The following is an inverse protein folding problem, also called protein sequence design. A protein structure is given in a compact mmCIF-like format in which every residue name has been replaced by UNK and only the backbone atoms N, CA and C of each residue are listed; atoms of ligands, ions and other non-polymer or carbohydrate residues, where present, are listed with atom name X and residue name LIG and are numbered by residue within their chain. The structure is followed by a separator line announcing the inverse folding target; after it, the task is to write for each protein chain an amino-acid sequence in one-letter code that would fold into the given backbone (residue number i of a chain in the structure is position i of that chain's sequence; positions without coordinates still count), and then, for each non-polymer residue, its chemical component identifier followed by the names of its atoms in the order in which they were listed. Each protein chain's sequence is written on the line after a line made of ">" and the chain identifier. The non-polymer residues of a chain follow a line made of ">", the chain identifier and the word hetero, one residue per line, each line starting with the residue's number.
data_IF_749396989055
#
_entry.id   IF_749396989055
#
_cell.length_a   1.000
_cell.length_b   1.000
_cell.length_c   1.000
_cell.angle_alpha   90.00
_cell.angle_beta   90.00
_cell.angle_gamma   90.00
#
_symmetry.space_group_name_H-M   'P 1'
#
loop_
_entity.id
_entity.type
_entity.pdbx_description
1 polymer ?
#
# COMPACT_ATOMS: atom_id res chain seq x y z
N UNK A 1 23.71 10.80 -2.11
CA UNK A 1 22.68 10.80 -0.97
C UNK A 1 21.94 9.57 -1.68
N UNK A 2 21.83 8.45 -0.82
CA UNK A 2 21.26 7.40 -2.16
C UNK A 2 19.98 7.53 -2.07
N UNK A 3 19.77 7.50 -2.97
CA UNK A 3 18.21 7.59 -3.12
C UNK A 3 16.95 6.66 -2.59
N UNK A 4 16.09 7.29 -1.79
CA UNK A 4 15.36 6.39 -0.71
C UNK A 4 14.79 5.03 -1.84
N UNK A 5 15.41 3.94 -0.99
CA UNK A 5 14.88 2.56 -2.12
C UNK A 5 13.49 2.11 -1.69
N UNK A 6 12.94 2.19 -2.60
CA UNK A 6 11.18 2.19 -3.24
C UNK A 6 10.98 0.66 -2.09
N UNK A 7 11.79 -0.10 -2.10
CA UNK A 7 11.34 -1.23 -0.78
C UNK A 7 11.72 -1.23 0.39
N UNK A 8 12.40 -0.14 0.97
CA UNK A 8 12.57 0.14 2.12
C UNK A 8 11.36 1.41 2.81
N UNK A 9 10.99 2.02 1.56
CA UNK A 9 9.83 2.90 1.80
C UNK A 9 8.63 2.19 1.92
N UNK A 10 8.23 0.77 1.18
CA UNK A 10 7.66 -0.12 1.35
C UNK A 10 7.68 -0.66 2.50
N UNK A 11 8.20 -0.99 3.53
CA UNK A 11 8.47 -1.76 4.58
C UNK A 11 7.76 -0.61 5.39
N UNK A 12 8.45 1.04 5.83
CA UNK A 12 7.90 1.81 6.63
C UNK A 12 5.74 1.78 6.31
N UNK A 13 5.60 1.99 5.19
CA UNK A 13 4.36 2.26 5.12
C UNK A 13 3.64 0.76 5.32
N UNK A 14 4.15 -0.43 5.37
CA UNK A 14 3.80 -1.86 5.78
C UNK A 14 3.65 -1.36 7.23
N UNK A 15 4.28 -1.14 8.35
CA UNK A 15 4.18 -1.12 9.59
C UNK A 15 3.07 -0.41 9.98
N UNK A 16 3.53 0.88 9.33
CA UNK A 16 1.94 1.91 9.70
C UNK A 16 0.86 1.04 9.32
N UNK A 17 0.33 0.48 8.03
CA UNK A 17 -0.69 0.00 7.24
C UNK A 17 -0.86 -1.12 7.97
N UNK A 18 -0.02 -2.12 9.22
CA UNK A 18 -0.60 -2.33 10.08
C UNK A 18 -0.98 -2.20 11.56
N UNK A 19 -0.81 -1.24 11.77
CA UNK A 19 -1.07 -0.28 12.46
C UNK A 19 -2.44 0.49 12.59
N UNK A 20 -3.19 0.02 11.37
CA UNK A 20 -4.39 0.97 10.86
C UNK A 20 -4.16 2.03 10.08
N UNK A 21 -3.48 2.62 9.84
CA UNK A 21 -3.38 4.15 9.20
C UNK A 21 -3.62 3.59 7.81
N UNK A 22 -4.92 4.74 7.19
CA UNK A 22 -5.80 4.23 6.41
C UNK A 22 -4.85 4.83 4.63
N UNK A 23 -3.95 5.57 5.21
CA UNK A 23 -3.07 6.19 4.50
C UNK A 23 -1.77 5.95 4.31
N UNK A 24 -1.62 4.89 4.81
CA UNK A 24 -0.48 4.19 4.94
C UNK A 24 -0.88 2.46 3.86
N UNK A 25 -2.19 2.22 4.57
CA UNK A 25 -2.48 1.18 3.36
C UNK A 25 -2.76 1.39 2.02
N UNK A 26 -3.07 2.47 1.95
CA UNK A 26 -3.24 3.09 0.41
C UNK A 26 -1.93 3.17 -0.39
N UNK A 27 -0.55 3.89 0.22
CA UNK A 27 0.64 3.79 -0.37
C UNK A 27 1.37 2.56 -0.23
N UNK A 28 1.39 1.36 0.73
CA UNK A 28 1.60 -0.04 1.04
C UNK A 28 1.09 -0.76 -0.47
N UNK A 29 -0.24 -0.23 -0.70
CA UNK A 29 -0.93 -0.86 -1.76
C UNK A 29 -0.75 -0.75 -3.29
N UNK A 30 -0.39 0.68 -3.44
CA UNK A 30 0.06 1.36 -4.37
C UNK A 30 1.49 0.69 -4.65
N UNK A 31 2.07 0.73 -3.46
CA UNK A 31 3.90 0.02 -3.91
C UNK A 31 3.91 -1.13 -4.88
N UNK A 32 2.93 -1.86 -3.87
CA UNK A 32 2.94 -3.55 -4.13
C UNK A 32 2.27 -3.82 -5.35
N UNK A 33 1.27 -3.00 -6.27
CA UNK A 33 1.08 -2.85 -7.42
C UNK A 33 1.96 -2.11 -8.34
N UNK A 34 2.91 -1.28 -7.93
CA UNK A 34 3.80 -0.93 -8.83
C UNK A 34 5.17 -1.92 -8.87
N UNK A 35 4.90 -3.02 -8.23
CA UNK A 35 6.13 -4.15 -7.93
C UNK A 35 7.53 -3.53 -7.52
N UNK A 36 7.08 -2.58 -6.11
CA UNK A 36 8.06 -2.20 -5.42
C UNK A 36 8.30 -1.78 -4.48
N UNK A 37 8.07 -3.36 -4.19
CA UNK A 37 7.87 -4.46 -2.95
C UNK A 37 9.01 -5.87 -3.36
N UNK A 38 9.60 -6.21 -1.93
CA UNK A 38 9.97 -7.65 -2.19
C UNK A 38 8.60 -8.71 -2.10
N UNK A 39 7.68 -8.08 -2.20
CA UNK A 39 6.39 -9.33 -1.97
C UNK A 39 6.27 -9.32 -3.57
N UNK A 40 6.45 -10.88 -4.10
CA UNK A 40 6.21 -11.82 -4.90
C UNK A 40 4.73 -11.51 -5.64
N UNK A 41 3.66 -11.64 -4.88
CA UNK A 41 2.29 -11.36 -5.17
C UNK A 41 2.12 -9.98 -4.45
N UNK A 42 3.04 -9.09 -4.70
CA UNK A 42 2.12 -7.81 -5.35
C UNK A 42 1.10 -7.39 -5.47
N UNK A 43 0.49 -7.75 -6.46
CA UNK A 43 -0.78 -7.05 -7.00
C UNK A 43 -1.65 -7.76 -6.17
N UNK A 44 -1.95 -9.04 -5.86
CA UNK A 44 -3.31 -9.47 -5.16
C UNK A 44 -2.81 -8.89 -3.44
N UNK A 45 -1.83 -8.79 -2.74
CA UNK A 45 -1.95 -8.06 -1.64
C UNK A 45 -2.23 -6.22 -1.84
N UNK A 46 -1.97 -5.88 -2.85
CA UNK A 46 -2.30 -4.32 -3.24
C UNK A 46 -3.58 -4.24 -2.65
N UNK A 47 -4.55 -5.42 -3.93
CA UNK A 47 -5.70 -5.03 -3.49
C UNK A 47 -6.43 -5.07 -1.92
N UNK A 48 -5.81 -6.07 -1.45
CA UNK A 48 -6.23 -6.45 0.12
C UNK A 48 -6.25 -4.87 1.20
N UNK A 49 -4.57 -4.62 0.80
CA UNK A 49 -4.45 -3.53 1.52
C UNK A 49 -5.05 -2.01 1.12
N UNK A 50 -5.19 -2.01 -0.30
CA UNK A 50 -6.37 -0.89 -0.62
C UNK A 50 -7.81 -1.09 -0.24
N UNK A 51 -8.59 -2.38 0.07
CA UNK A 51 -9.42 -2.74 0.73
C UNK A 51 -9.92 -2.31 2.29
N UNK A 52 -8.56 -2.96 3.02
CA UNK A 52 -8.98 -1.90 4.25
C UNK A 52 -8.72 -0.44 4.27
N UNK A 53 -7.90 -0.38 3.46
CA UNK A 53 -8.26 1.39 3.54
C UNK A 53 -9.22 2.02 2.95
N UNK A 54 -10.18 1.45 1.99
CA UNK A 54 -11.41 1.39 1.45
C UNK A 54 -12.20 1.54 2.71
N UNK A 55 -12.33 0.04 3.22
CA UNK A 55 -13.08 -0.21 4.38
C UNK A 55 -13.33 1.32 5.56
N UNK A 56 -11.92 1.44 5.87
CA UNK A 56 -11.76 2.84 6.81
C UNK A 56 -11.98 4.40 6.14
N UNK A 57 -13.28 4.12 4.84
CA UNK A 57 -12.97 5.29 4.17
C UNK A 57 -12.41 5.78 3.68
N UNK A 58 -11.19 5.52 3.14
CA UNK A 58 -10.26 6.15 2.14
C UNK A 58 -10.59 6.33 0.72
N UNK A 59 -11.08 7.67 0.43
CA UNK A 59 -11.71 7.97 -0.57
C UNK A 59 -10.38 7.42 -2.00
N UNK A 60 -9.20 7.75 -1.74
CA UNK A 60 -8.44 7.97 -3.13
C UNK A 60 -8.02 6.12 -2.84
N UNK A 61 -8.47 5.42 -1.82
CA UNK A 61 -8.05 3.83 -1.85
C UNK A 61 -9.25 2.96 -2.68
N UNK A 62 -10.87 3.52 -2.18
CA UNK A 62 -12.15 3.62 -3.09
C UNK A 62 -11.97 3.59 -4.06
N UNK A 63 -11.41 5.35 -4.74
CA UNK A 63 -11.00 5.02 -6.29
C UNK A 63 -10.15 4.49 -7.07
N UNK A 64 -9.38 3.65 -6.32
CA UNK A 64 -8.07 2.78 -6.69
C UNK A 64 -8.79 1.22 -6.63
N UNK A 65 -9.86 0.80 -6.11
CA UNK A 65 -10.12 -0.42 -6.00
C UNK A 65 -11.44 -0.27 -7.27
N UNK A 66 -12.34 0.16 -7.61
CA UNK A 66 -13.37 0.64 -7.98
C UNK A 66 -13.48 1.79 -9.39
N UNK A 67 -12.26 1.30 -10.46
CA UNK A 67 -12.18 1.97 -10.98
C UNK A 67 -13.22 2.48 -12.10
#
# INVERSE_FOLDING_TARGET
>A
MPAPNPIEAARWHKQAAEAGDAESQYRYGMLLKKGRTDEADGPEQAIAWLQKAAEQGHAAAKQALNP
#
